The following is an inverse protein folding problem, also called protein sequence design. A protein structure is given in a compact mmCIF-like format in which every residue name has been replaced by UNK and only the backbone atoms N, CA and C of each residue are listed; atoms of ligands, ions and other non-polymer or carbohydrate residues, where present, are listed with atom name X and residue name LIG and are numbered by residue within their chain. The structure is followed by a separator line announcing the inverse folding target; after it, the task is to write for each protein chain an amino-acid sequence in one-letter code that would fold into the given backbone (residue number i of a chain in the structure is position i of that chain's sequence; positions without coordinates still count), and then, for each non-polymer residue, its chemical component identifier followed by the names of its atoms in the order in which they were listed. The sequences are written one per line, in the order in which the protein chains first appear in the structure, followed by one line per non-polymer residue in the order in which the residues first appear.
data_IF_291188129651
#
_entry.id   IF_291188129651
#
_cell.length_a   1.000
_cell.length_b   1.000
_cell.length_c   1.000
_cell.angle_alpha   90.00
_cell.angle_beta   90.00
_cell.angle_gamma   90.00
#
_symmetry.space_group_name_H-M   'P 1'
#
loop_
_entity.id
_entity.type
_entity.pdbx_description
1 polymer ?
#
# COMPACT_ATOMS: atom_id res chain seq x y z
N UNK A 1 23.76 42.85 -25.51
CA UNK A 1 22.65 42.29 -26.01
C UNK A 1 22.48 41.21 -25.60
N UNK A 2 23.63 40.41 -25.61
CA UNK A 2 24.05 38.80 -25.38
C UNK A 2 23.62 38.50 -24.08
N UNK A 3 23.53 38.92 -23.09
CA UNK A 3 23.56 38.93 -21.29
C UNK A 3 22.20 38.31 -21.10
N UNK A 4 21.19 39.41 -21.70
CA UNK A 4 20.18 39.21 -21.38
C UNK A 4 19.12 37.68 -21.84
N UNK A 5 19.38 37.49 -22.95
CA UNK A 5 19.24 36.07 -23.36
C UNK A 5 19.79 34.82 -22.79
N UNK A 6 20.21 34.70 -21.72
CA UNK A 6 21.31 33.63 -21.29
C UNK A 6 20.35 33.70 -19.48
N UNK A 7 19.77 34.92 -18.89
CA UNK A 7 18.98 35.27 -17.93
C UNK A 7 17.77 34.43 -18.45
N UNK A 8 16.92 34.74 -19.09
CA UNK A 8 15.95 34.08 -19.13
C UNK A 8 15.09 32.38 -19.19
N UNK A 9 16.13 32.04 -19.95
CA UNK A 9 15.66 30.48 -19.48
C UNK A 9 16.37 30.18 -18.37
N UNK A 10 17.36 30.31 -17.58
CA UNK A 10 17.46 30.18 -16.23
C UNK A 10 16.22 30.23 -15.50
N UNK A 11 15.51 31.33 -15.26
CA UNK A 11 14.63 32.06 -14.37
C UNK A 11 13.25 30.76 -14.91
N UNK A 12 12.96 30.19 -16.11
CA UNK A 12 12.27 29.61 -16.52
C UNK A 12 12.60 28.19 -16.21
N UNK A 13 13.88 27.43 -15.99
CA UNK A 13 14.24 26.62 -15.09
C UNK A 13 14.06 26.51 -13.66
N UNK A 14 14.44 27.82 -13.53
CA UNK A 14 14.09 27.69 -11.67
C UNK A 14 12.20 27.90 -11.72
N UNK A 15 11.67 27.82 -12.35
CA UNK A 15 10.30 27.51 -11.86
C UNK A 15 9.71 26.24 -12.44
N UNK A 16 10.68 25.48 -12.79
CA UNK A 16 10.08 23.82 -12.62
C UNK A 16 10.14 23.27 -11.38
N UNK A 17 9.03 23.62 -10.51
CA UNK A 17 9.32 23.21 -9.72
C UNK A 17 8.71 21.73 -9.76
N UNK A 18 9.26 20.83 -8.70
CA UNK A 18 8.91 19.55 -8.32
C UNK A 18 7.45 18.79 -8.40
N UNK A 19 6.91 18.17 -9.55
CA UNK A 19 5.89 17.92 -8.60
C UNK A 19 6.03 16.32 -7.90
N UNK A 20 5.37 16.87 -7.06
CA UNK A 20 4.97 15.15 -6.12
C UNK A 20 3.58 14.50 -6.59
N UNK A 21 3.81 13.16 -6.56
CA UNK A 21 2.45 12.46 -6.42
C UNK A 21 1.89 12.59 -5.14
N UNK A 22 0.99 13.45 -4.88
CA UNK A 22 0.07 13.21 -4.09
C UNK A 22 -0.67 11.95 -3.60
N UNK A 23 -0.25 11.21 -2.03
CA UNK A 23 -1.33 10.15 -2.06
C UNK A 23 -1.77 10.98 -0.81
N UNK A 24 -3.54 10.37 -0.63
CA UNK A 24 -4.10 11.35 0.28
C UNK A 24 -4.46 10.03 0.86
N UNK A 25 -4.42 9.96 2.06
CA UNK A 25 -4.86 8.74 3.25
C UNK A 25 -5.11 8.85 4.80
N UNK A 26 -5.59 7.96 5.54
CA UNK A 26 -5.97 8.00 6.67
C UNK A 26 -6.18 7.28 7.69
N UNK A 27 -6.18 7.30 9.18
CA UNK A 27 -6.36 5.92 9.64
C UNK A 27 -7.71 5.22 9.74
N UNK A 28 -7.64 3.57 9.77
CA UNK A 28 -9.20 3.24 9.84
C UNK A 28 -9.34 1.91 8.74
N UNK A 29 -8.39 1.92 8.02
CA UNK A 29 -8.48 0.98 6.83
C UNK A 29 -9.34 1.06 6.11
N UNK A 30 -10.03 1.71 5.26
CA UNK A 30 -11.31 1.68 4.10
C UNK A 30 -11.12 0.19 3.91
N UNK A 31 -11.26 -0.81 4.38
CA UNK A 31 -11.58 -2.40 3.94
C UNK A 31 -12.76 -2.54 3.93
N UNK A 32 -12.77 -3.52 2.67
CA UNK A 32 -14.00 -4.37 2.12
C UNK A 32 -15.02 -4.70 3.47
N UNK A 33 -16.13 -4.68 3.08
CA UNK A 33 -16.99 -4.72 4.35
C UNK A 33 -16.86 -6.46 4.99
N UNK A 34 -16.91 -7.40 3.72
CA UNK A 34 -16.74 -8.57 3.99
C UNK A 34 -15.11 -9.25 4.58
N UNK A 35 -14.64 -8.02 5.17
CA UNK A 35 -12.93 -8.62 5.80
C UNK A 35 -13.41 -9.73 6.66
N UNK A 36 -12.34 -11.05 7.14
CA UNK A 36 -12.55 -11.31 8.36
C UNK A 36 -12.59 -10.64 9.71
N UNK A 37 -13.68 -10.89 10.68
CA UNK A 37 -13.53 -10.39 12.13
C UNK A 37 -12.27 -10.24 12.75
N UNK A 38 -11.69 -11.50 12.34
CA UNK A 38 -10.21 -11.52 13.18
C UNK A 38 -9.19 -10.37 12.77
N UNK A 39 -9.34 -9.80 11.34
CA UNK A 39 -8.72 -8.33 10.58
C UNK A 39 -8.92 -7.54 11.52
N UNK A 40 -10.31 -7.03 12.22
CA UNK A 40 -11.14 -6.20 12.33
C UNK A 40 -9.92 -5.35 13.20
N UNK A 41 -9.09 -5.79 14.34
CA UNK A 41 -8.48 -5.32 14.93
C UNK A 41 -7.04 -4.93 14.32
N UNK A 42 -7.25 -5.13 13.45
CA UNK A 42 -5.64 -4.48 12.22
C UNK A 42 -5.98 -3.38 11.31
N UNK A 43 -7.27 -3.56 10.87
CA UNK A 43 -8.32 -2.79 9.87
C UNK A 43 -8.52 -1.30 10.82
N UNK A 44 -8.61 -1.20 12.32
CA UNK A 44 -8.24 -0.02 12.67
C UNK A 44 -7.15 0.82 12.80
N UNK A 45 -6.11 -0.56 12.81
CA UNK A 45 -4.63 0.68 12.73
C UNK A 45 -3.62 0.53 11.25
N UNK A 46 -4.61 -0.13 10.33
CA UNK A 46 -4.19 0.00 9.03
C UNK A 46 -4.67 1.48 8.32
N UNK A 47 -4.11 1.69 7.48
CA UNK A 47 -3.89 3.34 6.96
C UNK A 47 -4.24 2.81 5.51
N UNK A 48 -5.07 3.55 4.52
CA UNK A 48 -5.49 3.41 3.33
C UNK A 48 -5.09 4.61 2.61
N UNK A 49 -4.06 4.60 1.41
CA UNK A 49 -3.55 5.27 1.08
C UNK A 49 -4.49 5.55 -0.59
N UNK A 50 -5.00 6.15 -0.75
CA UNK A 50 -5.56 6.57 -2.39
C UNK A 50 -4.30 7.62 -3.20
N UNK A 51 -3.90 6.66 -4.35
CA UNK A 51 -2.79 6.95 -4.79
C UNK A 51 -3.33 7.84 -6.12
N UNK A 52 -2.98 9.26 -6.19
CA UNK A 52 -3.17 9.96 -7.37
C UNK A 52 -3.29 9.70 -8.70
N UNK A 53 -2.92 8.66 -9.27
CA UNK A 53 -2.87 7.90 -10.29
C UNK A 53 -4.58 7.25 -10.87
N UNK A 54 -4.87 8.23 -10.95
CA UNK A 54 -6.05 8.11 -11.77
C UNK A 54 -6.22 7.17 -13.09
N UNK A 55 -6.35 5.91 -13.49
CA UNK A 55 -6.36 5.17 -14.94
C UNK A 55 -7.66 5.08 -15.55
N UNK A 56 -8.64 6.56 -16.34
CA UNK A 56 -9.61 6.65 -16.71
C UNK A 56 -10.79 5.20 -16.88
N UNK A 57 -9.56 4.21 -17.32
CA UNK A 57 -10.49 2.98 -18.06
C UNK A 57 -10.32 2.15 -16.91
N UNK A 58 -9.40 1.89 -15.76
CA UNK A 58 -9.21 1.24 -14.77
C UNK A 58 -9.18 1.94 -13.38
N UNK A 59 -9.66 2.53 -13.03
CA UNK A 59 -9.73 3.07 -11.84
C UNK A 59 -9.18 3.45 -10.97
N UNK A 60 -8.83 3.81 -9.76
CA UNK A 60 -8.18 4.10 -8.58
C UNK A 60 -7.07 3.33 -7.82
N UNK A 61 -5.70 3.79 -7.75
CA UNK A 61 -4.82 2.73 -6.89
C UNK A 61 -5.08 3.52 -5.09
N UNK A 62 -5.58 1.86 -5.13
CA UNK A 62 -5.33 1.65 -3.67
C UNK A 62 -4.37 1.18 -2.83
N UNK A 63 -3.79 1.66 -1.72
CA UNK A 63 -2.74 0.75 -1.00
C UNK A 63 -3.44 0.70 0.83
N UNK A 64 -3.42 -0.68 0.89
CA UNK A 64 -3.73 -0.98 2.56
C UNK A 64 -2.57 -1.02 3.47
N UNK A 65 -1.85 -0.35 4.14
CA UNK A 65 -0.59 -0.69 5.35
C UNK A 65 -1.11 -1.31 6.66
N UNK A 66 -0.85 -2.16 6.82
CA UNK A 66 -0.66 -2.97 8.07
C UNK A 66 0.24 -2.94 8.82
N UNK A 67 0.52 -1.98 10.36
CA UNK A 67 1.65 -2.42 11.06
C UNK A 67 1.43 -3.68 11.74
N UNK A 68 2.00 -4.14 12.65
CA UNK A 68 2.10 -4.98 13.40
C UNK A 68 3.05 -4.81 14.36
N UNK A 69 2.46 -5.00 15.92
CA UNK A 69 2.81 -4.77 17.34
C UNK A 69 3.88 -5.82 17.29
N UNK A 70 3.76 -6.77 16.94
CA UNK A 70 5.15 -8.14 16.95
C UNK A 70 4.44 -9.31 16.24
N UNK A 71 5.37 -10.52 16.33
CA UNK A 71 5.55 -11.31 15.63
C UNK A 71 4.36 -12.36 15.69
N UNK A 72 3.72 -12.36 16.92
CA UNK A 72 2.46 -13.39 17.13
C UNK A 72 1.14 -12.78 16.29
N UNK A 73 1.28 -11.72 16.53
CA UNK A 73 -0.14 -10.86 15.96
C UNK A 73 0.06 -10.84 14.43
N UNK A 74 1.05 -10.89 13.57
CA UNK A 74 1.54 -11.20 12.06
C UNK A 74 1.25 -12.42 12.07
N UNK A 75 1.61 -13.45 12.82
CA UNK A 75 1.69 -14.81 12.23
C UNK A 75 -0.03 -15.31 12.37
N UNK A 76 -0.34 -14.55 13.19
CA UNK A 76 -2.11 -14.92 13.80
C UNK A 76 -2.51 -14.60 12.50
N UNK A 77 -2.52 -12.89 11.89
CA UNK A 77 -3.08 -12.61 10.85
C UNK A 77 -2.80 -12.99 9.66
N UNK A 78 -1.83 -13.43 9.26
CA UNK A 78 -1.26 -14.04 7.72
C UNK A 78 -1.92 -14.83 6.99
N UNK A 79 -2.58 -16.02 8.00
CA UNK A 79 -3.11 -16.82 7.07
C UNK A 79 -4.56 -16.20 6.54
N UNK A 80 -5.37 -14.96 7.48
CA UNK A 80 -6.59 -14.41 6.96
C UNK A 80 -6.18 -13.37 5.90
N UNK A 81 -5.02 -12.76 6.08
CA UNK A 81 -4.76 -12.27 4.89
C UNK A 81 -4.84 -12.62 3.48
N UNK A 82 -3.48 -13.58 3.56
CA UNK A 82 -3.62 -14.30 2.25
C UNK A 82 -5.29 -15.34 1.90
N UNK A 83 -6.08 -15.81 2.86
CA UNK A 83 -7.32 -16.20 2.43
C UNK A 83 -8.16 -14.74 1.78
N UNK A 84 -8.19 -13.75 2.28
CA UNK A 84 -9.27 -12.60 2.10
C UNK A 84 -8.24 -11.67 0.89
N UNK A 85 -7.34 -11.60 0.55
CA UNK A 85 -6.32 -10.70 -0.18
C UNK A 85 -6.29 -11.34 -1.32
N UNK A 86 -5.63 -12.54 -1.24
CA UNK A 86 -5.15 -13.35 -2.64
C UNK A 86 -6.38 -13.92 -3.67
N UNK A 87 -5.91 -13.02 -4.41
CA UNK A 87 -7.00 -13.92 -5.86
C UNK A 87 -5.74 -14.18 -6.37
N UNK A 88 -6.43 -15.08 -7.75
CA UNK A 88 -5.77 -15.62 -9.12
C UNK A 88 -5.11 -14.18 -9.36
N UNK A 89 -3.65 -14.63 -9.83
CA UNK A 89 -2.45 -13.39 -10.34
C UNK A 89 -2.12 -12.74 -9.76
N UNK A 90 -2.94 -13.06 -7.80
CA UNK A 90 -2.48 -11.56 -7.32
C UNK A 90 -0.95 -12.51 -6.83
N UNK A 91 0.75 -11.78 -6.73
CA UNK A 91 1.95 -11.67 -6.79
C UNK A 91 2.01 -11.27 -5.12
N UNK A 92 3.11 -12.11 -4.52
CA UNK A 92 3.25 -11.79 -3.13
C UNK A 92 4.85 -11.04 -3.58
N UNK A 93 5.40 -9.46 -2.77
CA UNK A 93 6.37 -9.07 -2.99
C UNK A 93 7.34 -8.77 -1.85
N UNK A 94 8.88 -9.70 -1.69
CA UNK A 94 9.26 -9.44 -0.55
C UNK A 94 10.28 -7.99 -0.55
N UNK A 95 9.87 -6.90 0.34
CA UNK A 95 10.50 -6.02 0.68
C UNK A 95 11.12 -5.84 1.68
N UNK A 96 12.04 -4.85 2.17
CA UNK A 96 12.78 -4.62 3.26
C UNK A 96 12.38 -2.99 3.77
N UNK A 97 12.99 -2.51 4.73
CA UNK A 97 13.21 -0.87 5.12
C UNK A 97 12.18 -0.54 4.76
N UNK A 98 11.43 0.97 4.79
CA UNK A 98 10.70 2.20 5.34
C UNK A 98 9.43 1.84 4.22
N UNK A 99 9.15 0.26 3.39
CA UNK A 99 7.74 0.61 2.96
C UNK A 99 6.35 0.63 3.68
N UNK A 100 6.27 0.63 4.51
CA UNK A 100 4.90 1.23 5.35
C UNK A 100 5.17 2.13 5.60
N UNK A 101 4.62 3.35 5.19
CA UNK A 101 4.06 5.10 5.77
C UNK A 101 3.96 5.57 7.39
N UNK A 102 3.26 4.47 7.63
CA UNK A 102 2.93 4.65 8.89
C UNK A 102 4.24 2.92 10.02
N UNK A 103 4.05 3.98 11.07
CA UNK A 103 4.92 3.47 12.15
C UNK A 103 4.11 3.37 13.24
N UNK A 104 4.11 2.35 14.22
CA UNK A 104 3.40 1.92 15.81
C UNK A 104 4.06 2.70 16.62
N UNK A 105 3.54 3.40 17.22
CA UNK A 105 4.49 4.37 18.30
C UNK A 105 5.47 3.19 19.22
N UNK A 106 5.52 1.88 19.40
CA UNK A 106 6.09 0.90 19.66
C UNK A 106 6.94 0.49 18.60
N UNK A 107 7.33 0.51 17.37
CA UNK A 107 7.87 -0.02 16.21
C UNK A 107 9.38 0.63 16.10
N UNK A 108 9.93 1.65 16.78
CA UNK A 108 10.85 2.22 16.61
C UNK A 108 10.70 2.64 14.71
N UNK A 109 12.05 3.23 13.91
CA UNK A 109 12.11 3.60 12.38
C UNK A 109 11.91 2.59 11.72
N UNK A 110 11.57 1.01 12.30
CA UNK A 110 11.50 -0.03 11.00
C UNK A 110 9.88 -0.60 11.14
N UNK A 111 9.38 0.14 10.01
CA UNK A 111 7.71 -0.33 9.67
C UNK A 111 7.74 -1.96 9.39
N UNK A 112 7.94 -2.54 9.92
CA UNK A 112 7.17 -4.22 9.87
C UNK A 112 6.13 -4.22 9.39
N UNK A 113 5.51 -5.27 7.93
CA UNK A 113 4.52 -5.89 8.37
C UNK A 113 3.95 -5.42 7.15
N UNK A 114 2.71 -5.44 6.59
CA UNK A 114 1.91 -5.85 5.52
C UNK A 114 1.14 -4.92 4.38
N UNK A 115 2.19 -4.20 3.22
CA UNK A 115 1.19 -3.86 2.36
C UNK A 115 0.18 -4.13 1.00
N UNK A 116 -0.82 -4.13 1.15
CA UNK A 116 -1.85 -4.84 0.05
C UNK A 116 -1.91 -3.85 -0.82
N UNK A 117 -1.38 -3.88 -2.19
CA UNK A 117 -1.69 -2.83 -3.15
C UNK A 117 -2.87 -3.86 -4.28
N UNK A 118 -3.62 -2.41 -4.68
CA UNK A 118 -5.11 -3.03 -5.38
C UNK A 118 -5.62 -2.00 -6.21
N UNK A 119 -6.35 -2.20 -6.99
CA UNK A 119 -7.41 -1.40 -7.54
C UNK A 119 -8.53 -1.43 -6.88
N UNK A 120 -9.33 0.36 -7.33
CA UNK A 120 -10.64 0.48 -7.23
C UNK A 120 -11.27 0.87 -8.53
N UNK A 121 -12.19 0.36 -8.87
CA UNK A 121 -12.57 0.26 -10.46
C UNK A 121 -13.27 1.88 -10.66
N UNK A 122 -13.88 2.10 -11.23
CA UNK A 122 -14.00 3.71 -11.58
C UNK A 122 -15.94 3.79 -11.15
N UNK A 123 -16.26 2.75 -11.53
CA UNK A 123 -17.61 2.80 -11.16
C UNK A 123 -18.27 2.87 -9.61
N UNK A 124 -17.45 1.81 -9.26
CA UNK A 124 -17.46 2.11 -7.77
C UNK A 124 -16.97 3.86 -7.09
N UNK A 125 -16.05 3.97 -7.93
CA UNK A 125 -15.56 5.96 -7.38
C UNK A 125 -16.83 6.81 -7.62
N UNK A 126 -17.08 6.29 -8.92
CA UNK A 126 -18.58 7.27 -9.27
C UNK A 126 -19.74 7.06 -8.11
N UNK A 127 -19.68 6.23 -7.81
CA UNK A 127 -20.68 5.82 -6.69
C UNK A 127 -19.75 6.58 -5.02
N UNK A 128 -19.27 6.71 -5.49
CA UNK A 128 -18.38 7.27 -3.93
C UNK A 128 -18.71 8.65 -3.89
N UNK A 129 -18.67 10.02 -5.19
CA UNK A 129 -18.73 11.04 -5.25
C UNK A 129 -20.33 11.13 -4.66
N UNK A 130 -20.84 10.32 -4.79
CA UNK A 130 -22.55 10.77 -4.55
C UNK A 130 -22.93 10.40 -2.91
N UNK A 131 -22.04 10.34 -2.38
CA UNK A 131 -22.61 9.55 -0.84
C UNK A 131 -21.28 9.70 0.05
N UNK A 132 -21.63 10.61 0.95
CA UNK A 132 -20.58 11.36 1.71
C UNK A 132 -20.32 10.24 3.29
N UNK A 133 -19.18 9.46 2.93
CA UNK A 133 -19.45 8.36 3.83
C UNK A 133 -18.15 7.39 3.56
N UNK A 134 -17.10 7.03 4.15
CA UNK A 134 -16.15 6.09 3.74
C UNK A 134 -16.45 4.95 2.73
N UNK A 135 -16.33 5.02 1.63
CA UNK A 135 -16.28 3.73 0.50
C UNK A 135 -16.42 2.14 1.53
N UNK A 136 -17.12 1.50 1.50
CA UNK A 136 -17.25 0.14 2.35
C UNK A 136 -17.24 -1.02 1.85
N UNK A 137 -18.40 -0.50 0.71
CA UNK A 137 -18.59 -1.70 -0.19
C UNK A 137 -17.44 -2.00 -1.85
N UNK A 138 -16.46 -1.62 -1.39
CA UNK A 138 -15.82 -1.59 -2.83
C UNK A 138 -15.10 -2.95 -2.93
N UNK A 139 -15.73 -4.05 -4.32
CA UNK A 139 -14.50 -4.68 -4.48
C UNK A 139 -13.31 -4.08 -4.88
N UNK A 140 -12.05 -4.22 -4.39
CA UNK A 140 -10.53 -4.24 -4.33
C UNK A 140 -10.29 -5.15 -5.12
N UNK A 141 -9.58 -5.05 -6.69
CA UNK A 141 -9.09 -5.83 -7.30
C UNK A 141 -7.53 -6.07 -6.93
N UNK A 142 -7.06 -7.18 -6.04
CA UNK A 142 -5.60 -6.55 -5.31
C UNK A 142 -4.69 -7.46 -6.53
N UNK A 143 -3.35 -6.40 -6.74
CA UNK A 143 -2.70 -7.21 -7.71
C UNK A 143 -1.46 -7.48 -6.93
N UNK A 144 -1.05 -7.10 -5.73
CA UNK A 144 0.45 -7.16 -5.15
C UNK A 144 0.55 -7.10 -3.61
N UNK A 145 1.11 -8.60 -3.02
CA UNK A 145 0.68 -8.15 -1.53
C UNK A 145 2.38 -7.86 -1.09
N UNK A 146 2.82 -7.22 -0.63
CA UNK A 146 4.24 -6.47 -0.16
C UNK A 146 4.23 -7.26 1.17
N UNK A 147 5.37 -8.32 1.72
CA UNK A 147 5.99 -8.25 3.14
C UNK A 147 7.16 -7.46 3.08
N UNK A 148 6.69 -6.34 4.18
CA UNK A 148 7.96 -5.74 4.78
C UNK A 148 8.86 -6.57 5.64
N UNK A 149 9.58 -7.31 5.48
CA UNK A 149 10.49 -8.17 6.26
C UNK A 149 11.77 -7.45 6.86
N UNK A 150 11.29 -7.39 8.04
CA UNK A 150 12.33 -7.17 9.45
C UNK A 150 13.20 -8.33 9.93
N UNK A 151 13.08 -9.72 9.72
CA UNK A 151 13.55 -10.41 10.48
C UNK A 151 13.13 -10.44 12.18
N UNK A 152 12.59 -9.74 12.43
CA UNK A 152 11.79 -9.78 14.04
C UNK A 152 10.22 -10.29 13.97
N UNK A 153 9.30 -9.20 13.03
CA UNK A 153 8.20 -9.18 13.24
C UNK A 153 7.66 -9.73 12.04
N UNK A 154 8.26 -9.92 11.02
CA UNK A 154 7.95 -10.80 9.90
C UNK A 154 9.49 -11.37 9.21
N UNK A 155 9.49 -12.45 9.47
CA UNK A 155 10.30 -13.88 9.51
C UNK A 155 10.00 -14.66 8.92
N UNK A 156 10.95 -14.52 7.10
CA UNK A 156 10.45 -15.81 6.20
C UNK A 156 10.92 -17.26 6.61
N UNK A 157 11.68 -17.10 7.80
CA UNK A 157 11.51 -18.87 8.19
C UNK A 157 10.35 -19.40 9.17
N UNK A 158 9.74 -18.32 9.43
CA UNK A 158 8.58 -18.88 9.98
C UNK A 158 7.18 -18.77 9.67
N UNK A 159 7.38 -18.67 8.22
CA UNK A 159 5.83 -18.06 7.36
C UNK A 159 6.10 -19.05 6.49
N UNK A 160 4.65 -19.87 6.35
CA UNK A 160 4.25 -20.64 4.87
C UNK A 160 3.99 -19.45 4.09
N UNK A 161 4.89 -19.31 2.58
CA UNK A 161 4.41 -18.16 1.81
C UNK A 161 3.34 -19.06 0.99
N UNK A 162 2.06 -18.79 0.19
CA UNK A 162 1.45 -19.13 -0.42
C UNK A 162 2.11 -20.04 -1.38
N UNK A 163 1.51 -21.57 -1.35
CA UNK A 163 1.69 -21.91 -2.56
C UNK A 163 1.12 -21.92 -4.21
N UNK A 164 1.69 -21.78 -5.02
CA UNK A 164 1.16 -21.34 -6.77
C UNK A 164 0.79 -19.96 -6.75
N UNK A 165 2.18 -19.20 -6.16
CA UNK A 165 1.78 -17.63 -6.28
C UNK A 165 3.16 -17.26 -6.30
N UNK A 166 3.48 -16.10 -7.62
CA UNK A 166 4.20 -15.61 -7.90
C UNK A 166 5.18 -14.59 -6.53
N UNK A 167 6.41 -15.19 -6.60
CA UNK A 167 6.87 -14.56 -5.48
C UNK A 167 7.66 -13.75 -5.75
N UNK A 168 8.21 -12.49 -5.80
CA UNK A 168 9.00 -11.35 -6.56
C UNK A 168 9.89 -10.81 -4.93
N UNK A 169 11.28 -11.21 -5.39
CA UNK A 169 12.20 -10.81 -4.42
C UNK A 169 12.98 -9.29 -4.22
N UNK A 170 12.46 -8.49 -3.74
CA UNK A 170 13.07 -7.23 -3.83
C UNK A 170 13.58 -6.44 -2.77
N UNK A 171 14.27 -7.07 -1.49
CA UNK A 171 14.85 -7.02 -0.67
C UNK A 171 15.78 -6.61 -1.07
N UNK A 172 16.73 -7.16 -2.26
CA UNK A 172 18.24 -6.44 -2.25
C UNK A 172 18.00 -5.62 -3.80
N UNK A 173 18.86 -4.84 -3.94
CA UNK A 173 18.84 -4.43 -5.47
C UNK A 173 19.29 -5.47 -6.11
N UNK A 174 18.88 -4.96 -7.53
CA UNK A 174 18.65 -6.01 -8.47
C UNK A 174 20.41 -5.38 -9.36
N UNK A 175 21.28 -6.09 -9.16
CA UNK A 175 22.76 -6.21 -10.04
C UNK A 175 22.52 -6.38 -11.50
#
# INVERSE_FOLDING_TARGET
MKRATILVPMIVLCMMGTVYALSIGGPGGAWPKDSPKQLEALRKRAWTWLHGRYVRDRGQFVSYEIPFKDRDEFEAAWPHILKFFKAKGTKVTLVRGNHIRVSLPTSGSKSAGVRIMGLVPVDALVARSKIDGPASHQKITVTDIQLVVDGKIVDLNRIRLPANTTIEDRRFPQK
#
